data_IF_474559529855
#
_entry.id   IF_474559529855
#
_cell.length_a   1.000
_cell.length_b   1.000
_cell.length_c   1.000
_cell.angle_alpha   90.00
_cell.angle_beta   90.00
_cell.angle_gamma   90.00
#
_symmetry.space_group_name_H-M   'P 1'
#
loop_
_entity.id
_entity.type
_entity.pdbx_description
1 polymer ?
#
# COMPACT_ATOMS: atom_id res chain seq x y z
N UNK A 1 -26.23 -23.59 13.70
CA UNK A 1 -25.22 -22.60 13.90
C UNK A 1 -24.43 -22.21 12.62
N UNK A 2 -25.02 -20.90 12.49
CA UNK A 2 -23.99 -20.16 12.20
C UNK A 2 -22.65 -19.80 12.92
N UNK A 3 -21.50 -20.31 12.33
CA UNK A 3 -20.16 -19.45 12.75
C UNK A 3 -20.19 -18.17 12.24
N UNK A 4 -20.38 -17.15 13.41
CA UNK A 4 -20.20 -15.96 12.97
C UNK A 4 -18.58 -15.62 12.70
N UNK A 5 -18.00 -15.40 11.20
CA UNK A 5 -16.80 -15.24 11.20
C UNK A 5 -16.44 -13.27 11.51
N UNK A 6 -15.31 -12.86 12.27
CA UNK A 6 -14.82 -11.56 12.06
C UNK A 6 -13.69 -11.00 11.06
N UNK A 7 -14.51 -10.28 10.07
CA UNK A 7 -13.69 -9.34 9.19
C UNK A 7 -12.94 -7.98 9.32
N UNK A 8 -11.62 -7.89 9.27
CA UNK A 8 -10.74 -6.20 9.27
C UNK A 8 -10.70 -6.36 7.50
N UNK A 9 -10.91 -5.23 7.23
CA UNK A 9 -10.47 -4.85 6.00
C UNK A 9 -9.84 -3.40 6.59
N UNK A 10 -8.51 -3.18 5.34
CA UNK A 10 -8.00 -1.83 5.16
C UNK A 10 -7.71 -1.63 3.24
N UNK A 11 -8.19 -0.22 3.60
CA UNK A 11 -8.34 0.35 2.03
C UNK A 11 -6.67 0.96 1.81
N UNK A 12 -5.98 0.27 0.52
CA UNK A 12 -4.76 0.97 -0.17
C UNK A 12 -5.19 1.82 -0.93
N UNK A 13 -4.55 3.12 -0.61
CA UNK A 13 -4.41 4.63 -1.28
C UNK A 13 -3.10 4.82 -1.64
N UNK A 14 -3.39 5.56 -2.82
CA UNK A 14 -2.20 6.12 -3.44
C UNK A 14 -2.00 7.87 -3.03
N UNK A 15 -1.36 8.47 -3.13
CA UNK A 15 -1.07 10.12 -3.06
C UNK A 15 -0.41 9.99 -4.13
N UNK A 16 -0.74 10.50 -5.33
CA UNK A 16 0.19 10.85 -6.72
C UNK A 16 0.73 12.26 -6.28
N UNK A 17 0.46 12.81 -5.64
CA UNK A 17 1.06 14.16 -4.83
C UNK A 17 0.54 14.74 -3.49
N UNK A 18 1.46 14.91 -3.07
CA UNK A 18 1.44 14.73 -1.10
C UNK A 18 1.06 16.14 -0.64
N UNK A 19 1.92 17.07 -1.48
CA UNK A 19 1.23 18.57 -1.11
C UNK A 19 -0.33 18.99 -1.60
N UNK A 20 -1.05 18.67 -2.30
CA UNK A 20 -2.56 18.38 -2.79
C UNK A 20 -3.49 18.02 -1.51
N UNK A 21 -2.70 16.75 -1.13
CA UNK A 21 -3.17 16.09 -0.55
C UNK A 21 -4.63 15.09 -1.10
N UNK A 22 -4.52 14.50 -2.42
CA UNK A 22 -5.29 14.21 -3.26
C UNK A 22 -4.58 13.01 -3.26
N UNK A 23 -5.90 11.23 -2.59
CA UNK A 23 -5.62 10.05 -2.40
C UNK A 23 -6.93 9.45 -3.31
N UNK A 24 -6.06 7.86 -4.05
CA UNK A 24 -7.23 7.15 -5.20
C UNK A 24 -6.91 5.95 -4.25
N UNK A 25 -7.97 5.01 -3.84
CA UNK A 25 -7.93 3.76 -3.49
C UNK A 25 -6.91 3.47 -4.64
N UNK A 26 -6.37 2.14 -4.40
CA UNK A 26 -6.00 1.72 -5.33
C UNK A 26 -5.90 0.00 -4.74
N UNK A 27 -6.71 -0.39 -3.86
CA UNK A 27 -6.78 -1.66 -3.02
C UNK A 27 -7.63 -1.84 -1.85
N UNK A 28 -7.29 -3.55 -1.52
CA UNK A 28 -8.12 -3.74 -0.23
C UNK A 28 -7.20 -5.06 0.36
N UNK A 29 -7.10 -5.09 1.42
CA UNK A 29 -6.48 -5.83 2.35
C UNK A 29 -7.72 -6.20 3.07
N UNK A 30 -8.19 -8.00 3.09
CA UNK A 30 -9.01 -8.17 4.41
C UNK A 30 -8.14 -9.49 5.17
N UNK A 31 -8.55 -9.12 6.15
CA UNK A 31 -8.29 -10.31 7.33
C UNK A 31 -9.38 -11.23 7.45
N UNK A 32 -9.46 -12.15 8.08
CA UNK A 32 -10.47 -13.30 9.03
C UNK A 32 -9.37 -14.27 10.03
N UNK A 33 -9.31 -13.65 11.16
CA UNK A 33 -8.52 -14.84 12.04
C UNK A 33 -9.29 -15.56 11.94
N UNK A 34 -10.54 -15.35 11.75
CA UNK A 34 -11.12 -16.74 12.76
C UNK A 34 -11.40 -18.19 11.29
N UNK A 35 -10.56 -17.30 10.31
CA UNK A 35 -10.41 -18.66 8.81
C UNK A 35 -9.15 -18.58 8.73
N UNK A 36 -8.35 -18.19 9.38
CA UNK A 36 -7.19 -18.22 9.37
C UNK A 36 -6.73 -17.58 7.40
N UNK A 37 -6.90 -16.53 7.17
CA UNK A 37 -7.32 -15.94 5.85
C UNK A 37 -7.20 -14.76 5.76
N UNK A 38 -6.23 -14.43 5.01
CA UNK A 38 -5.37 -12.79 4.62
C UNK A 38 -5.11 -12.85 2.83
N UNK A 39 -5.79 -12.08 2.35
CA UNK A 39 -5.22 -11.60 1.04
C UNK A 39 -5.51 -10.07 0.62
N UNK A 40 -4.98 -9.69 -1.00
CA UNK A 40 -5.41 -8.56 -1.11
C UNK A 40 -5.66 -8.22 -2.17
N UNK A 41 -6.76 -7.63 -2.76
CA UNK A 41 -6.70 -7.18 -4.23
C UNK A 41 -5.78 -5.66 -4.61
N UNK A 42 -5.56 -5.65 -5.82
CA UNK A 42 -5.02 -4.36 -6.34
C UNK A 42 -5.47 -3.88 -7.73
N UNK A 43 -5.93 -2.93 -7.57
CA UNK A 43 -6.54 -2.05 -9.22
C UNK A 43 -6.40 -1.18 -8.95
N UNK A 44 -5.35 -0.27 -9.88
CA UNK A 44 -5.05 1.06 -9.92
C UNK A 44 -5.62 1.36 -11.65
N UNK A 45 -6.53 2.23 -11.44
CA UNK A 45 -6.66 3.49 -12.45
C UNK A 45 -5.63 4.40 -12.97
N UNK A 46 -5.29 4.20 -13.69
CA UNK A 46 -4.12 5.02 -14.23
C UNK A 46 -4.34 5.86 -14.71
N UNK A 47 -5.51 6.28 -15.47
CA UNK A 47 -6.32 7.19 -16.01
C UNK A 47 -6.54 8.45 -15.01
N UNK A 48 -7.10 7.89 -13.72
CA UNK A 48 -7.51 8.67 -12.70
C UNK A 48 -6.37 9.23 -12.00
N UNK A 49 -5.30 8.27 -11.91
CA UNK A 49 -3.91 8.75 -11.53
C UNK A 49 -3.20 10.12 -12.23
N UNK A 50 -3.26 10.03 -13.38
CA UNK A 50 -3.01 10.80 -14.14
C UNK A 50 -3.52 12.18 -14.81
N UNK A 51 -4.97 12.11 -13.93
CA UNK A 51 -5.85 13.40 -13.98
C UNK A 51 -5.25 14.18 -12.67
N UNK A 52 -5.00 13.41 -11.85
CA UNK A 52 -4.54 13.77 -10.68
C UNK A 52 -3.14 14.48 -10.76
N UNK A 53 -2.07 14.08 -11.12
CA UNK A 53 -0.69 14.00 -11.22
C UNK A 53 -0.37 13.37 -12.70
N UNK A 54 -0.24 14.09 -13.88
CA UNK A 54 0.30 14.07 -15.24
C UNK A 54 1.71 13.53 -15.34
N UNK A 55 2.07 14.20 -14.15
CA UNK A 55 3.74 13.47 -14.37
C UNK A 55 3.92 12.06 -13.19
N UNK A 56 2.84 11.62 -13.15
CA UNK A 56 3.58 10.17 -11.82
C UNK A 56 3.47 9.25 -12.59
N UNK A 57 4.54 8.98 -11.60
CA UNK A 57 5.00 7.16 -12.14
C UNK A 57 4.17 5.91 -12.29
N UNK A 58 3.77 5.74 -13.25
CA UNK A 58 2.02 5.14 -12.88
C UNK A 58 2.78 3.36 -12.97
N UNK A 59 4.23 3.39 -13.42
CA UNK A 59 5.16 1.95 -13.48
C UNK A 59 5.51 1.41 -11.96
N UNK A 60 6.43 2.56 -11.38
CA UNK A 60 6.48 2.31 -10.06
C UNK A 60 5.51 2.77 -9.20
N UNK A 61 4.47 2.86 -9.16
CA UNK A 61 3.47 2.68 -8.58
C UNK A 61 2.53 1.11 -8.65
N UNK A 62 2.71 0.83 -9.92
CA UNK A 62 2.20 -0.26 -9.75
C UNK A 62 3.33 -1.86 -9.51
N UNK A 63 4.51 -1.32 -9.53
CA UNK A 63 5.84 -2.33 -9.16
C UNK A 63 5.41 -2.45 -7.16
N UNK A 64 5.51 -1.10 -6.57
CA UNK A 64 5.44 -0.99 -5.36
C UNK A 64 3.94 -1.69 -4.93
N UNK A 65 2.20 -1.85 -5.69
CA UNK A 65 1.40 -2.20 -5.56
C UNK A 65 1.58 -3.48 -5.54
N UNK A 66 2.57 -4.33 -6.29
CA UNK A 66 2.25 -5.68 -6.64
C UNK A 66 3.24 -6.33 -5.27
N UNK A 67 3.55 -5.72 -4.62
CA UNK A 67 4.16 -6.24 -3.57
C UNK A 67 3.32 -7.05 -2.53
N UNK A 68 2.44 -5.95 -2.14
CA UNK A 68 1.20 -5.85 -1.01
C UNK A 68 0.89 -7.85 -1.14
N UNK A 69 -0.03 -7.92 -2.17
CA UNK A 69 -0.24 -9.29 -2.92
C UNK A 69 1.03 -10.34 -2.47
N UNK A 70 2.24 -10.24 -2.56
CA UNK A 70 3.00 -11.31 -2.04
C UNK A 70 3.23 -11.75 -0.42
N UNK A 71 3.50 -10.28 0.09
CA UNK A 71 3.26 -10.02 1.27
C UNK A 71 2.15 -10.93 1.89
N UNK A 72 1.02 -10.45 1.97
CA UNK A 72 -0.06 -11.46 2.23
C UNK A 72 -0.38 -12.41 1.93
N UNK A 73 0.16 -13.07 1.09
CA UNK A 73 -0.20 -14.60 0.65
C UNK A 73 0.68 -15.96 1.42
N UNK A 74 2.18 -14.89 2.34
CA UNK A 74 3.30 -15.76 2.44
C UNK A 74 3.75 -16.40 1.84
N UNK A 75 5.33 -16.24 2.16
CA UNK A 75 6.63 -17.09 1.20
C UNK A 75 7.42 -16.67 1.74
N UNK A 76 8.63 -17.55 1.63
CA UNK A 76 10.15 -16.91 1.58
C UNK A 76 10.43 -15.60 0.98
N UNK A 77 9.29 -15.18 0.18
CA UNK A 77 9.48 -13.53 -0.60
C UNK A 77 9.21 -12.25 0.21
N UNK A 78 8.20 -12.78 1.12
CA UNK A 78 7.44 -11.71 2.04
C UNK A 78 8.47 -10.96 3.40
N UNK A 79 9.84 -11.26 3.37
CA UNK A 79 10.67 -10.66 4.66
C UNK A 79 10.38 -11.28 5.65
N UNK A 80 11.36 -10.80 6.98
CA UNK A 80 10.55 -11.37 8.58
C UNK A 80 9.50 -10.75 8.75
N UNK A 81 8.80 -10.09 8.38
CA UNK A 81 7.74 -9.37 8.94
C UNK A 81 6.15 -9.99 9.65
N UNK A 82 6.54 -11.65 9.01
CA UNK A 82 5.20 -12.44 9.53
C UNK A 82 5.36 -12.73 10.92
N UNK A 83 5.25 -12.08 11.63
CA UNK A 83 4.42 -12.27 13.07
C UNK A 83 3.98 -11.02 13.50
N UNK A 84 2.76 -10.23 13.59
CA UNK A 84 1.81 -9.86 14.57
C UNK A 84 0.65 -10.36 14.52
N UNK A 85 0.53 -10.79 15.02
CA UNK A 85 -0.91 -11.37 15.03
C UNK A 85 -2.07 -10.80 15.71
N UNK A 86 -1.61 -9.73 15.73
CA UNK A 86 -3.30 -8.49 16.00
C UNK A 86 -3.12 -7.32 15.41
N UNK A 87 -2.74 -7.26 14.38
CA UNK A 87 -2.36 -6.05 13.65
C UNK A 87 -3.70 -5.34 13.04
N UNK A 88 -4.32 -4.44 13.96
CA UNK A 88 -5.76 -3.48 13.44
C UNK A 88 -5.04 -2.21 12.81
N UNK A 89 -4.85 -3.01 11.13
CA UNK A 89 -4.68 -2.05 10.02
C UNK A 89 -5.37 -0.71 10.05
N UNK A 90 -4.22 0.40 11.17
CA UNK A 90 -4.92 1.56 10.94
C UNK A 90 -4.65 2.25 9.27
N UNK A 91 -4.11 1.55 8.84
CA UNK A 91 -3.97 2.79 7.30
C UNK A 91 -2.41 2.16 6.47
N UNK A 92 -2.73 1.51 5.29
CA UNK A 92 -0.88 1.71 4.53
C UNK A 92 -1.17 2.83 3.56
N UNK A 93 -0.48 4.18 3.96
CA UNK A 93 -0.18 5.74 3.20
C UNK A 93 1.00 4.75 2.40
N UNK A 94 0.89 4.41 1.21
CA UNK A 94 2.15 3.94 0.48
C UNK A 94 2.53 5.60 -0.11
N UNK A 95 2.89 6.16 0.85
CA UNK A 95 3.79 7.94 0.36
C UNK A 95 5.16 7.63 0.03
N UNK A 96 4.68 7.68 -1.41
CA UNK A 96 5.80 7.81 -2.29
C UNK A 96 6.46 9.00 -1.81
N UNK A 97 7.68 9.37 -1.41
CA UNK A 97 9.08 10.08 -1.48
C UNK A 97 9.31 10.08 -2.57
N UNK A 98 9.15 11.16 -3.35
CA UNK A 98 10.38 11.02 -4.52
C UNK A 98 11.46 10.63 -4.54
N UNK A 99 12.49 9.72 -4.93
CA UNK A 99 13.73 9.23 -4.40
C UNK A 99 15.24 10.07 -5.00
N UNK A 100 14.66 11.32 -5.25
CA UNK A 100 15.71 12.51 -6.04
C UNK A 100 15.85 13.68 -4.83
N UNK A 101 15.45 14.18 -3.80
CA UNK A 101 16.09 15.14 -3.20
C UNK A 101 17.16 14.85 -2.40
N UNK A 102 18.39 14.41 -3.04
CA UNK A 102 19.64 14.91 -2.61
C UNK A 102 19.66 16.18 -2.38
N UNK A 103 19.47 16.93 -1.16
CA UNK A 103 19.56 18.00 -0.66
C UNK A 103 21.04 18.31 -0.69
N UNK A 104 21.43 19.02 -1.61
CA UNK A 104 23.12 20.19 -1.79
C UNK A 104 23.18 20.39 -0.17
N UNK A 105 24.24 19.39 0.50
CA UNK A 105 24.78 19.98 1.56
C UNK A 105 26.27 21.18 1.40
N UNK A 106 25.66 22.36 0.28
CA UNK A 106 27.18 23.37 1.17
C UNK A 106 26.87 23.49 2.52
N UNK A 107 28.27 23.41 2.84
CA UNK A 107 28.98 24.16 3.61
C UNK A 107 30.34 24.15 3.83
N UNK A 108 31.13 25.04 3.24
CA UNK A 108 32.27 26.28 3.29
C UNK A 108 31.93 26.69 4.81
N UNK A 109 32.51 26.47 5.57
CA UNK A 109 33.22 27.45 6.46
C UNK A 109 32.68 26.81 7.78
#
# INVERSE_FOLDING_TARGET
MSAEYTYDYAVIRVVPRVERGEQLNAGVILSCPDADFLDSRIELDQAAVLALDPAADIETLRANLATIPLVCRGGAAAGPSSVQRHTRIKRIDTDFTEPNQRKGAVRDL
#
